data_IF_201444223162
#
_entry.id   IF_201444223162
#
_cell.length_a   1.000
_cell.length_b   1.000
_cell.length_c   1.000
_cell.angle_alpha   90.00
_cell.angle_beta   90.00
_cell.angle_gamma   90.00
#
_symmetry.space_group_name_H-M   'P 1'
#
loop_
_entity.id
_entity.type
_entity.pdbx_description
1 polymer ?
#
# COMPACT_ATOMS: atom_id res chain seq x y z
N UNK A 1 -0.76 -19.96 3.24
CA UNK A 1 -1.85 -18.65 2.66
C UNK A 1 -1.12 -17.43 2.85
N UNK A 2 -1.24 -16.96 1.62
CA UNK A 2 0.02 -15.59 1.21
C UNK A 2 -0.39 -14.43 2.11
N UNK A 3 -1.42 -14.08 2.28
CA UNK A 3 -1.50 -12.98 3.30
C UNK A 3 -0.80 -13.64 4.81
N UNK A 4 -1.40 -13.87 5.34
CA UNK A 4 -1.00 -14.58 6.66
C UNK A 4 0.81 -14.57 7.07
N UNK A 5 0.81 -14.75 5.74
CA UNK A 5 2.41 -14.65 5.73
C UNK A 5 3.05 -13.67 5.89
N UNK A 6 2.42 -12.12 5.16
CA UNK A 6 2.45 -10.90 5.11
C UNK A 6 1.98 -10.25 6.83
N UNK A 7 1.28 -10.73 7.27
CA UNK A 7 0.86 -9.91 8.09
C UNK A 7 1.61 -10.95 9.33
N UNK A 8 2.59 -11.91 9.06
CA UNK A 8 4.04 -11.39 10.20
C UNK A 8 5.22 -11.33 10.04
N UNK A 9 4.93 -10.15 9.07
CA UNK A 9 5.98 -9.35 9.20
C UNK A 9 6.09 -7.81 9.90
N UNK A 10 7.00 -7.64 11.00
CA UNK A 10 7.05 -7.16 12.13
C UNK A 10 8.19 -6.40 12.17
N UNK A 11 8.72 -5.08 12.62
CA UNK A 11 10.20 -4.54 13.12
C UNK A 11 10.33 -5.18 14.55
N UNK A 12 11.10 -5.60 14.92
CA UNK A 12 11.33 -6.48 16.07
C UNK A 12 11.80 -5.45 17.36
N UNK A 13 12.39 -3.90 16.86
CA UNK A 13 12.13 -3.21 17.82
C UNK A 13 10.89 -2.64 18.53
N UNK A 14 10.60 -2.02 17.50
CA UNK A 14 9.05 -1.06 17.55
C UNK A 14 8.38 -1.52 16.48
N UNK A 15 7.38 -2.17 16.83
CA UNK A 15 6.09 -3.38 15.75
C UNK A 15 5.64 -1.56 15.53
N UNK A 16 5.11 -0.71 15.76
CA UNK A 16 4.21 0.70 15.31
C UNK A 16 4.88 1.17 14.52
N UNK A 17 6.16 1.34 14.34
CA UNK A 17 6.91 1.74 13.46
C UNK A 17 7.21 0.84 11.70
N UNK A 18 7.03 -0.42 11.80
CA UNK A 18 7.15 -1.91 11.17
C UNK A 18 5.94 -1.49 9.95
N UNK A 19 6.26 -2.21 9.09
CA UNK A 19 4.84 -2.51 7.80
C UNK A 19 3.70 -2.56 8.50
N UNK A 20 2.46 -1.57 7.83
CA UNK A 20 1.61 -1.16 8.14
C UNK A 20 0.52 -2.66 7.45
N UNK A 21 -0.72 -2.86 8.22
CA UNK A 21 -1.42 -4.07 7.87
C UNK A 21 -2.57 -3.98 7.82
N UNK A 22 -3.25 -3.45 6.70
CA UNK A 22 -4.17 -2.79 6.36
C UNK A 22 -5.09 -4.08 6.02
N UNK A 23 -6.39 -4.05 6.74
CA UNK A 23 -7.52 -5.11 6.74
C UNK A 23 -8.83 -4.82 5.41
N UNK A 24 -8.92 -3.30 5.49
CA UNK A 24 -10.11 -3.23 4.18
C UNK A 24 -9.38 -3.23 2.84
N UNK A 25 -10.14 -3.50 2.03
CA UNK A 25 -10.07 -4.24 0.91
C UNK A 25 -9.33 -3.21 -0.55
N UNK A 26 -9.80 -1.83 -0.25
CA UNK A 26 -9.63 -0.60 -0.69
C UNK A 26 -7.90 -0.48 -0.32
N UNK A 27 -8.01 -0.18 0.72
CA UNK A 27 -6.07 -0.50 1.70
C UNK A 27 -5.12 -0.99 0.93
N UNK A 28 -5.51 -2.69 0.61
CA UNK A 28 -4.49 -3.32 0.42
C UNK A 28 -4.66 -2.93 -1.12
N UNK A 29 -5.25 -2.88 -2.13
CA UNK A 29 -5.84 -2.31 -3.29
C UNK A 29 -4.82 -1.01 -3.76
N UNK A 30 -4.57 -0.16 -2.47
CA UNK A 30 -3.94 1.42 -2.35
C UNK A 30 -2.44 0.53 -2.19
N UNK A 31 -2.01 -0.24 -1.07
CA UNK A 31 -1.00 -0.99 -0.89
C UNK A 31 -0.39 -1.39 -2.22
N UNK A 32 -0.70 -1.84 -3.03
CA UNK A 32 -0.29 -2.71 -4.54
C UNK A 32 0.41 -1.68 -5.22
N UNK A 33 -0.72 -1.30 -5.49
CA UNK A 33 -0.77 0.42 -6.32
C UNK A 33 0.75 0.86 -5.84
N UNK A 34 0.45 1.69 -4.57
CA UNK A 34 1.57 2.44 -3.99
C UNK A 34 2.70 1.06 -4.03
N UNK A 35 2.77 -0.05 -4.20
CA UNK A 35 3.89 -0.80 -3.89
C UNK A 35 4.51 -0.98 -2.52
N UNK A 36 5.27 -2.34 -2.32
CA UNK A 36 5.68 -2.21 -1.03
C UNK A 36 6.84 -1.53 -0.87
N UNK A 37 7.17 -1.10 0.29
CA UNK A 37 8.59 -0.19 0.45
C UNK A 37 9.93 -1.29 0.29
N UNK A 38 10.61 -0.71 -0.67
CA UNK A 38 11.89 -1.66 -1.22
C UNK A 38 12.38 -1.81 0.15
N UNK A 39 12.77 -3.08 -0.42
CA UNK A 39 13.76 -4.25 0.78
C UNK A 39 14.79 -3.74 0.13
N UNK A 40 15.92 -3.69 0.27
CA UNK A 40 17.48 -3.15 0.00
C UNK A 40 18.06 -3.50 -0.95
N UNK A 41 17.58 -4.54 -1.77
CA UNK A 41 18.43 -5.40 -2.92
C UNK A 41 17.66 -6.01 -4.01
N UNK A 42 16.59 -5.67 -4.57
CA UNK A 42 16.01 -5.62 -5.54
C UNK A 42 15.02 -5.20 -6.46
N UNK A 43 15.73 -4.35 -7.17
CA UNK A 43 15.17 -3.61 -8.61
C UNK A 43 13.99 -4.42 -9.11
N UNK A 44 12.98 -4.51 -7.85
CA UNK A 44 11.15 -4.82 -8.61
C UNK A 44 10.64 -3.92 -7.92
N UNK A 45 10.59 -2.57 -8.94
CA UNK A 45 9.83 -1.39 -8.02
C UNK A 45 8.33 -2.11 -8.12
N UNK A 46 7.98 -1.43 -7.45
CA UNK A 46 6.52 -1.02 -6.93
C UNK A 46 5.70 -0.41 -7.97
N UNK A 47 4.33 -0.70 -8.32
CA UNK A 47 3.88 -0.24 -9.90
C UNK A 47 3.97 0.82 -9.90
N UNK A 48 4.46 1.97 -8.92
CA UNK A 48 4.72 3.65 -9.05
C UNK A 48 5.84 3.77 -8.05
N UNK A 49 6.85 4.21 -8.27
CA UNK A 49 7.93 5.25 -7.63
C UNK A 49 7.26 6.36 -6.50
N UNK A 50 6.70 5.88 -5.22
CA UNK A 50 5.87 7.18 -4.67
C UNK A 50 6.88 7.83 -3.68
N UNK A 51 8.28 7.47 -3.28
CA UNK A 51 9.15 8.22 -2.22
C UNK A 51 9.61 9.62 -3.57
N UNK A 52 9.38 9.10 -4.42
CA UNK A 52 9.38 10.53 -5.43
C UNK A 52 8.70 11.51 -5.59
N UNK A 53 8.69 12.71 -5.66
CA UNK A 53 7.41 14.04 -5.75
C UNK A 53 6.43 13.51 -7.02
N UNK A 54 6.98 13.13 -8.22
CA UNK A 54 6.15 12.55 -9.50
C UNK A 54 5.19 11.50 -8.68
N UNK A 55 5.59 10.67 -8.16
CA UNK A 55 5.29 9.21 -7.55
C UNK A 55 3.85 9.61 -6.28
N UNK A 56 4.37 10.81 -5.73
CA UNK A 56 3.52 11.46 -4.41
C UNK A 56 2.04 11.81 -5.47
N UNK A 57 2.47 12.84 -6.19
CA UNK A 57 1.47 13.29 -7.06
C UNK A 57 0.42 12.44 -7.68
N UNK A 58 0.79 11.22 -8.01
CA UNK A 58 0.04 10.50 -8.33
C UNK A 58 -0.53 9.26 -7.54
N UNK A 59 -0.44 9.44 -6.77
CA UNK A 59 -0.98 8.97 -5.44
C UNK A 59 -2.15 9.51 -5.03
N UNK A 60 -1.81 10.83 -5.35
CA UNK A 60 -3.13 11.62 -4.31
C UNK A 60 -3.98 11.95 -5.54
N UNK A 61 -3.98 11.58 -7.11
CA UNK A 61 -4.93 11.69 -7.91
C UNK A 61 -5.61 10.22 -7.41
N UNK A 62 -5.22 9.29 -6.95
CA UNK A 62 -5.76 8.05 -6.78
C UNK A 62 -7.01 7.75 -5.49
N UNK A 63 -8.01 7.92 -5.55
CA UNK A 63 -9.02 7.54 -4.84
C UNK A 63 -9.49 6.29 -5.00
N UNK A 64 -9.23 5.61 -4.03
CA UNK A 64 -10.19 4.07 -3.61
C UNK A 64 -11.10 3.88 -2.61
N UNK A 65 -12.06 3.37 -2.53
CA UNK A 65 -13.29 3.25 -1.49
C UNK A 65 -13.79 1.56 -1.35
N UNK A 66 -14.57 1.74 -0.03
CA UNK A 66 -14.94 0.57 -0.33
C UNK A 66 -16.35 0.21 -0.18
N UNK A 67 -17.06 -0.68 -1.27
CA UNK A 67 -17.92 -0.36 -2.12
C UNK A 67 -18.42 1.08 -3.09
N UNK A 68 -19.40 1.51 -2.97
CA UNK A 68 -19.53 2.49 -3.85
C UNK A 68 -20.66 4.09 -3.34
N UNK A 69 -19.46 4.87 -2.83
CA UNK A 69 -20.50 5.56 -1.98
C UNK A 69 -20.80 6.78 -3.41
N UNK A 70 -21.70 7.49 -2.76
CA UNK A 70 -22.27 8.91 -4.08
C UNK A 70 -21.03 9.70 -3.64
N UNK A 71 -20.91 10.09 -5.08
CA UNK A 71 -21.03 10.56 -6.12
C UNK A 71 -20.88 9.17 -7.14
N UNK A 72 -20.60 8.31 -6.74
CA UNK A 72 -20.23 7.34 -7.92
C UNK A 72 -20.82 6.01 -7.79
N UNK A 73 -21.98 6.50 -7.11
CA UNK A 73 -23.08 5.37 -7.08
C UNK A 73 -23.93 5.79 -8.09
N UNK A 74 -23.97 6.66 -9.46
CA UNK A 74 -24.32 6.61 -10.56
C UNK A 74 -24.04 5.54 -11.56
#
# INVERSE_FOLDING_TARGET
VKFLAFLRKRMNTNPSRGPFHFRAPSRIFWRTVRGPSPQPHLLAHGMLPHKTKRGQAALERLKVFDGIPPPYDK
#
